data_IF_985698280609
#
_entry.id   IF_985698280609
#
_cell.length_a   1.000
_cell.length_b   1.000
_cell.length_c   1.000
_cell.angle_alpha   90.00
_cell.angle_beta   90.00
_cell.angle_gamma   90.00
#
_symmetry.space_group_name_H-M   'P 1'
#
loop_
_entity.id
_entity.type
_entity.pdbx_description
1 polymer ?
#
# COMPACT_ATOMS: atom_id res chain seq x y z
N UNK A 1 13.00 6.39 6.59
CA UNK A 1 13.99 6.59 6.98
C UNK A 1 14.53 6.58 8.60
N UNK A 2 13.30 7.36 9.41
CA UNK A 2 13.06 7.88 10.43
C UNK A 2 12.46 7.20 11.60
N UNK A 3 12.85 5.85 12.42
CA UNK A 3 11.96 5.48 13.16
C UNK A 3 10.92 6.22 14.35
N UNK A 4 11.85 6.96 14.79
CA UNK A 4 10.91 8.19 15.48
C UNK A 4 9.89 8.54 14.94
N UNK A 5 9.98 8.91 14.25
CA UNK A 5 8.96 9.78 13.52
C UNK A 5 7.94 8.58 13.43
N UNK A 6 8.35 7.11 13.14
CA UNK A 6 7.30 6.14 12.23
C UNK A 6 6.77 5.75 13.71
N UNK A 7 7.12 5.87 14.93
CA UNK A 7 6.89 5.35 16.41
C UNK A 7 5.42 6.76 16.63
N UNK A 8 5.92 7.75 16.61
CA UNK A 8 5.27 8.99 16.78
C UNK A 8 3.69 9.14 16.11
N UNK A 9 4.46 8.71 14.62
CA UNK A 9 2.89 8.48 13.79
C UNK A 9 1.98 7.83 14.25
N UNK A 10 2.57 6.04 14.51
CA UNK A 10 1.50 4.92 15.36
C UNK A 10 0.90 5.40 16.76
N UNK A 11 2.03 6.35 17.59
CA UNK A 11 0.85 6.91 18.49
C UNK A 11 0.27 7.86 18.55
N UNK A 12 0.40 9.02 17.63
CA UNK A 12 -0.44 10.45 17.57
C UNK A 12 -1.37 10.09 16.44
N UNK A 13 -1.17 9.11 15.06
CA UNK A 13 -2.35 8.95 14.06
C UNK A 13 -1.91 9.92 12.90
N UNK A 14 -0.98 11.01 12.99
CA UNK A 14 -0.57 11.74 12.42
C UNK A 14 1.07 11.84 12.13
N UNK A 15 1.55 12.76 11.45
CA UNK A 15 3.08 12.93 10.99
C UNK A 15 3.36 12.60 9.56
N UNK A 16 4.70 12.77 9.31
CA UNK A 16 5.22 12.71 7.95
C UNK A 16 6.66 11.64 8.04
N UNK A 17 6.93 11.34 6.92
CA UNK A 17 8.19 10.42 7.34
C UNK A 17 8.47 10.69 5.41
N UNK A 18 9.94 10.63 5.58
CA UNK A 18 10.49 10.96 4.03
C UNK A 18 10.38 8.80 3.40
N UNK A 19 9.54 8.99 2.08
CA UNK A 19 10.48 7.71 1.39
C UNK A 19 11.55 7.73 0.48
N UNK A 20 11.86 7.28 0.10
CA UNK A 20 13.36 6.93 -0.67
C UNK A 20 13.34 6.37 -1.57
N UNK A 21 13.79 6.30 -2.96
CA UNK A 21 14.21 5.81 -3.71
C UNK A 21 15.42 4.66 -3.69
N UNK A 22 14.82 3.29 -4.24
CA UNK A 22 15.97 2.25 -4.72
C UNK A 22 16.68 2.82 -5.52
N UNK A 23 17.81 2.64 -5.34
CA UNK A 23 19.21 3.50 -5.92
C UNK A 23 20.93 2.85 -5.85
N UNK A 24 21.55 2.18 -6.99
CA UNK A 24 22.38 1.75 -6.93
C UNK A 24 23.62 1.84 -7.67
N UNK A 25 24.75 2.20 -7.90
CA UNK A 25 25.82 2.55 -8.60
C UNK A 25 25.98 0.61 -9.39
N UNK A 26 26.11 1.19 -10.72
CA UNK A 26 26.37 -0.14 -11.54
C UNK A 26 28.41 0.85 -12.09
N UNK A 27 29.31 0.04 -11.55
CA UNK A 27 30.79 0.46 -11.80
C UNK A 27 31.15 0.31 -13.35
N UNK A 28 30.46 -1.16 -13.87
CA UNK A 28 31.39 -1.30 -14.95
C UNK A 28 30.67 -0.34 -16.14
N UNK A 29 29.44 -0.13 -15.86
CA UNK A 29 29.08 1.19 -17.19
C UNK A 29 28.85 2.32 -16.10
N UNK A 30 29.66 3.03 -15.42
CA UNK A 30 29.54 4.02 -14.58
C UNK A 30 28.18 4.55 -14.69
N UNK A 31 26.71 3.83 -14.50
CA UNK A 31 25.70 4.10 -14.28
C UNK A 31 25.32 4.85 -12.54
N UNK A 32 23.92 5.21 -12.55
CA UNK A 32 23.09 5.37 -11.06
C UNK A 32 22.04 5.05 -12.07
N UNK A 33 21.36 3.82 -11.61
CA UNK A 33 20.41 2.91 -11.46
C UNK A 33 19.22 3.03 -10.40
N UNK A 34 18.45 3.90 -10.84
CA UNK A 34 16.86 3.86 -9.63
C UNK A 34 15.84 2.91 -10.19
N UNK A 35 15.97 2.01 -9.43
CA UNK A 35 14.84 0.80 -9.47
C UNK A 35 13.25 0.87 -9.00
N UNK A 36 13.19 1.81 -7.32
CA UNK A 36 11.58 1.76 -7.22
C UNK A 36 11.67 3.69 -7.17
N UNK A 37 10.61 3.92 -6.99
CA UNK A 37 10.04 5.56 -6.67
C UNK A 37 9.20 5.46 -5.89
N UNK A 38 8.93 6.66 -5.10
CA UNK A 38 8.64 6.58 -3.83
C UNK A 38 7.04 6.44 -4.44
N UNK A 39 5.96 5.72 -3.47
CA UNK A 39 4.88 5.70 -3.65
C UNK A 39 3.53 6.90 -4.02
N UNK A 40 3.06 7.26 -4.59
CA UNK A 40 2.28 8.42 -5.43
C UNK A 40 3.03 9.06 -6.37
N UNK A 41 4.47 8.94 -6.59
CA UNK A 41 5.02 9.44 -8.15
C UNK A 41 5.05 9.76 -9.03
N UNK A 42 4.99 10.23 -9.95
CA UNK A 42 4.20 10.42 -11.50
C UNK A 42 5.54 9.92 -12.28
N UNK A 43 6.14 8.81 -12.48
CA UNK A 43 7.17 8.47 -13.18
C UNK A 43 7.80 9.35 -14.00
N UNK A 44 7.51 10.16 -14.87
CA UNK A 44 7.39 10.88 -16.62
C UNK A 44 7.60 12.31 -15.39
N UNK A 45 7.12 12.80 -14.48
CA UNK A 45 6.84 13.74 -13.76
C UNK A 45 8.82 13.44 -13.16
N UNK A 46 9.21 12.68 -12.53
CA UNK A 46 10.31 12.46 -11.59
C UNK A 46 11.26 12.61 -12.75
N UNK A 47 11.38 11.78 -13.74
CA UNK A 47 12.55 11.66 -14.82
C UNK A 47 12.48 13.15 -15.35
N UNK A 48 11.85 13.96 -15.76
CA UNK A 48 11.71 14.83 -16.18
C UNK A 48 12.48 16.59 -15.25
N UNK A 49 11.91 16.43 -13.78
CA UNK A 49 12.75 16.97 -12.34
C UNK A 49 13.84 16.54 -12.38
N UNK A 50 14.42 15.59 -12.78
CA UNK A 50 15.85 14.82 -12.63
C UNK A 50 16.38 15.35 -13.80
N UNK A 51 15.99 15.37 -15.02
CA UNK A 51 16.78 15.79 -16.24
C UNK A 51 16.97 17.63 -16.49
N UNK A 52 15.58 18.16 -15.51
CA UNK A 52 15.78 19.73 -15.45
C UNK A 52 16.61 20.57 -14.22
N UNK A 53 16.79 19.44 -13.28
CA UNK A 53 17.77 19.55 -12.14
C UNK A 53 19.21 19.44 -13.17
N UNK A 54 19.44 18.43 -13.73
CA UNK A 54 20.86 18.57 -14.35
C UNK A 54 21.58 19.50 -15.17
N UNK A 55 20.30 19.98 -15.68
CA UNK A 55 20.46 21.14 -16.63
C UNK A 55 20.55 22.99 -16.38
N UNK A 56 19.51 22.83 -14.91
CA UNK A 56 19.37 23.89 -14.20
C UNK A 56 21.07 24.26 -12.93
N UNK A 57 21.00 22.74 -12.52
CA UNK A 57 22.10 22.78 -11.64
C UNK A 57 23.46 22.48 -12.19
N UNK A 58 23.78 22.52 -13.59
CA UNK A 58 25.14 22.01 -14.17
C UNK A 58 25.83 21.20 -14.02
N UNK A 59 25.09 20.04 -14.09
CA UNK A 59 25.49 18.73 -13.44
C UNK A 59 26.71 18.12 -14.60
N UNK A 60 27.55 18.93 -14.75
CA UNK A 60 28.31 18.36 -16.11
C UNK A 60 28.38 16.89 -16.34
N UNK A 61 28.79 16.22 -15.07
CA UNK A 61 29.13 14.64 -14.72
C UNK A 61 27.88 13.89 -14.63
N UNK A 62 26.57 14.13 -15.33
CA UNK A 62 25.65 13.55 -15.66
C UNK A 62 25.33 13.65 -17.03
N UNK A 63 25.14 12.78 -17.74
CA UNK A 63 25.38 13.25 -19.28
C UNK A 63 23.97 12.97 -19.83
N UNK A 64 23.25 11.94 -19.83
CA UNK A 64 21.98 11.96 -19.58
C UNK A 64 20.58 11.32 -18.81
N UNK A 65 19.58 11.52 -18.34
CA UNK A 65 18.67 10.87 -17.65
C UNK A 65 17.55 9.66 -18.73
N UNK A 66 17.62 8.60 -18.94
CA UNK A 66 16.65 7.52 -19.44
C UNK A 66 15.84 6.94 -18.56
N UNK A 67 14.70 6.59 -19.29
CA UNK A 67 13.94 5.70 -18.46
C UNK A 67 13.51 3.88 -19.54
N UNK A 68 14.29 3.87 -18.80
CA UNK A 68 13.97 2.08 -19.29
C UNK A 68 13.04 1.25 -18.69
N UNK A 69 12.15 1.96 -17.94
CA UNK A 69 11.31 0.83 -17.41
C UNK A 69 10.78 -0.35 -18.53
N UNK A 70 10.19 -1.12 -17.95
CA UNK A 70 9.28 -1.66 -18.49
C UNK A 70 7.93 -2.18 -17.04
N UNK A 71 8.01 -3.43 -16.58
CA UNK A 71 6.96 -4.19 -15.98
C UNK A 71 7.76 -3.45 -14.69
N UNK A 72 8.66 -3.07 -14.48
CA UNK A 72 9.55 -2.88 -13.42
C UNK A 72 10.08 -1.66 -13.98
N UNK A 73 10.66 -0.58 -12.71
CA UNK A 73 11.27 0.48 -12.99
C UNK A 73 12.13 0.78 -12.99
N UNK A 74 12.81 0.88 -14.38
CA UNK A 74 14.43 1.28 -14.49
C UNK A 74 14.25 2.64 -15.27
N UNK A 75 15.08 3.68 -14.28
CA UNK A 75 15.14 5.73 -14.61
C UNK A 75 16.73 4.61 -14.74
N UNK A 76 17.80 5.40 -15.94
CA UNK A 76 19.46 5.36 -15.67
C UNK A 76 19.84 6.64 -15.64
N UNK A 77 20.96 7.11 -14.99
CA UNK A 77 21.56 7.99 -15.22
C UNK A 77 23.24 7.59 -15.94
N UNK A 78 23.36 8.36 -16.82
CA UNK A 78 24.62 8.00 -17.44
C UNK A 78 25.78 8.95 -17.15
N UNK A 79 26.92 8.92 -16.23
CA UNK A 79 27.77 9.24 -15.62
C UNK A 79 28.69 9.85 -16.90
N UNK A 80 29.69 10.39 -16.62
CA UNK A 80 31.05 10.78 -17.68
C UNK A 80 32.24 9.84 -16.82
N UNK A 81 33.12 9.17 -17.85
CA UNK A 81 33.58 8.51 -17.34
C UNK A 81 34.47 8.78 -16.68
N UNK A 82 34.82 9.96 -16.55
CA UNK A 82 36.15 9.96 -15.63
C UNK A 82 35.64 11.34 -14.15
N UNK A 83 34.16 11.00 -13.82
CA UNK A 83 33.33 11.79 -12.93
C UNK A 83 33.28 10.42 -11.71
N UNK A 84 32.76 10.75 -10.77
CA UNK A 84 32.67 10.16 -9.48
C UNK A 84 31.02 10.21 -9.21
N UNK A 85 30.36 8.74 -9.89
CA UNK A 85 29.24 8.90 -9.42
C UNK A 85 28.78 8.43 -7.93
N UNK A 86 29.46 8.60 -7.28
CA UNK A 86 29.19 8.78 -5.82
C UNK A 86 28.46 10.33 -5.27
N UNK A 87 29.64 11.38 -6.33
CA UNK A 87 29.41 12.68 -5.66
C UNK A 87 28.07 12.79 -6.72
N UNK A 88 27.96 12.53 -7.64
CA UNK A 88 26.40 12.84 -8.02
C UNK A 88 25.22 11.81 -7.55
N UNK A 89 25.59 10.94 -7.08
CA UNK A 89 24.23 10.29 -6.03
C UNK A 89 24.43 11.22 -4.42
N UNK A 90 24.86 11.44 -3.74
CA UNK A 90 25.12 11.99 -2.89
C UNK A 90 24.56 13.52 -3.01
N UNK A 91 25.10 14.23 -4.02
CA UNK A 91 24.20 15.52 -4.51
C UNK A 91 22.82 15.58 -4.78
N UNK A 92 22.18 14.67 -5.50
CA UNK A 92 21.23 14.12 -5.84
C UNK A 92 20.31 13.92 -4.74
N UNK A 93 20.66 13.39 -3.48
CA UNK A 93 20.22 13.20 -2.06
C UNK A 93 19.74 14.42 -1.28
N UNK A 94 21.22 15.05 -1.41
CA UNK A 94 21.62 16.14 -0.79
C UNK A 94 20.20 17.06 -0.88
N UNK A 95 19.63 17.16 -2.43
CA UNK A 95 19.02 18.05 -3.09
C UNK A 95 17.12 17.66 -3.09
N UNK A 96 17.69 16.41 -2.11
CA UNK A 96 15.84 15.84 -2.06
C UNK A 96 15.45 15.19 -3.29
N UNK A 97 16.11 15.06 -4.37
CA UNK A 97 15.52 14.57 -5.68
C UNK A 97 15.07 13.04 -5.75
N UNK A 98 15.63 12.14 -4.54
CA UNK A 98 15.49 11.19 -4.73
C UNK A 98 14.99 10.32 -3.41
N UNK A 99 14.00 11.18 -2.78
CA UNK A 99 13.11 10.78 -1.71
C UNK A 99 11.55 12.27 -2.24
N UNK A 100 10.82 10.90 -1.19
CA UNK A 100 9.55 12.19 -1.10
C UNK A 100 8.61 12.17 0.59
N UNK A 101 8.07 13.21 0.69
CA UNK A 101 7.77 13.27 2.09
C UNK A 101 6.66 12.34 1.78
N UNK A 102 6.11 11.64 2.96
CA UNK A 102 4.97 10.63 2.60
C UNK A 102 4.05 11.39 4.42
N UNK A 103 3.09 12.25 4.24
CA UNK A 103 2.03 12.45 5.07
C UNK A 103 1.34 11.67 5.36
N UNK A 104 1.24 11.08 6.90
CA UNK A 104 0.23 9.96 7.56
C UNK A 104 -1.06 11.27 8.16
N UNK A 105 -2.31 10.69 7.78
CA UNK A 105 -3.17 11.12 8.40
C UNK A 105 -4.06 10.13 8.64
N UNK A 106 -4.45 9.65 10.05
CA UNK A 106 -5.21 8.15 10.16
C UNK A 106 -6.60 8.86 10.93
N UNK A 107 -7.10 9.10 9.66
CA UNK A 107 -8.63 9.49 9.80
C UNK A 107 -9.43 8.43 9.50
N UNK A 108 -10.48 7.85 10.67
CA UNK A 108 -11.63 6.70 10.01
C UNK A 108 -12.68 6.94 10.89
N UNK A 109 -14.07 6.38 10.50
CA UNK A 109 -14.86 6.84 10.77
C UNK A 109 -15.23 5.88 11.80
N UNK A 110 -15.34 6.12 13.43
CA UNK A 110 -15.44 5.05 14.48
C UNK A 110 -17.28 5.45 14.83
N UNK A 111 -17.70 4.57 14.84
CA UNK A 111 -19.24 4.43 14.98
C UNK A 111 -20.15 5.71 14.54
N UNK A 112 -19.91 5.74 12.81
CA UNK A 112 -20.24 6.71 12.45
C UNK A 112 -19.61 8.81 12.54
N UNK A 113 -18.89 8.75 13.53
CA UNK A 113 -18.04 10.10 13.68
C UNK A 113 -17.08 9.98 13.07
N UNK A 114 -16.01 10.95 12.36
CA UNK A 114 -14.79 10.91 12.16
C UNK A 114 -13.80 11.46 13.37
N UNK A 115 -12.69 10.26 13.34
CA UNK A 115 -11.94 10.28 14.32
C UNK A 115 -10.44 10.37 13.63
N UNK A 116 -9.48 11.33 14.45
CA UNK A 116 -7.82 10.70 14.18
C UNK A 116 -7.42 9.81 15.00
N UNK A 117 -7.40 8.80 15.27
CA UNK A 117 -6.52 7.48 15.69
C UNK A 117 -5.44 6.92 15.31
N UNK A 118 -4.68 6.89 16.41
CA UNK A 118 -3.56 6.01 16.51
C UNK A 118 -3.72 4.53 16.19
N UNK A 119 -2.69 4.06 15.73
CA UNK A 119 -2.82 2.74 15.26
C UNK A 119 -3.35 1.47 15.55
N UNK A 120 -3.18 1.12 17.41
CA UNK A 120 -3.76 0.53 18.37
C UNK A 120 -5.75 0.99 18.38
N UNK A 121 -5.79 2.08 18.55
CA UNK A 121 -6.94 2.38 18.36
C UNK A 121 -7.98 1.98 17.05
N UNK A 122 -7.82 2.24 16.12
CA UNK A 122 -8.28 1.82 15.06
C UNK A 122 -8.16 0.23 14.78
N UNK A 123 -7.06 -0.80 15.27
CA UNK A 123 -7.34 -2.37 15.31
C UNK A 123 -8.19 -2.58 16.67
N UNK A 124 -8.12 -2.12 17.71
CA UNK A 124 -10.00 -2.49 18.61
C UNK A 124 -11.07 -1.57 17.92
N UNK A 125 -10.87 -0.70 17.41
CA UNK A 125 -12.35 -0.51 16.34
C UNK A 125 -12.73 -1.28 16.01
N UNK A 126 -11.63 -1.93 15.35
CA UNK A 126 -11.93 -3.07 13.88
C UNK A 126 -12.43 -3.81 14.43
N UNK A 127 -11.49 -4.33 15.79
CA UNK A 127 -12.03 -5.74 16.29
C UNK A 127 -13.71 -5.66 17.14
N UNK A 128 -13.67 -4.08 17.82
CA UNK A 128 -15.05 -3.75 18.50
C UNK A 128 -16.07 -4.31 17.72
N UNK A 129 -15.94 -3.59 16.15
CA UNK A 129 -16.80 -4.54 15.23
C UNK A 129 -16.82 -5.44 14.80
N UNK A 130 -15.60 -5.85 14.56
CA UNK A 130 -16.03 -7.83 14.25
C UNK A 130 -16.80 -8.32 15.73
N UNK A 131 -16.79 -7.87 16.41
CA UNK A 131 -17.71 -8.59 18.01
C UNK A 131 -18.82 -8.33 17.50
N UNK A 132 -19.50 -7.09 17.37
CA UNK A 132 -20.93 -6.46 17.32
C UNK A 132 -21.13 -7.12 15.59
N UNK A 133 -20.67 -7.24 14.78
CA UNK A 133 -21.11 -8.06 13.68
C UNK A 133 -21.36 -9.54 13.56
N UNK A 134 -20.53 -10.06 14.41
CA UNK A 134 -20.68 -11.40 15.02
C UNK A 134 -21.67 -11.98 15.71
N UNK A 135 -21.52 -11.31 16.97
CA UNK A 135 -23.06 -11.31 18.05
C UNK A 135 -24.34 -10.89 16.92
N UNK A 136 -24.40 -9.62 16.18
CA UNK A 136 -26.03 -9.79 15.90
C UNK A 136 -25.93 -10.90 14.62
N UNK A 137 -25.10 -11.13 13.36
CA UNK A 137 -25.09 -12.62 12.82
C UNK A 137 -25.46 -13.51 13.60
N UNK A 138 -24.45 -13.62 14.90
CA UNK A 138 -25.32 -15.20 15.20
C UNK A 138 -26.76 -15.31 16.39
N UNK A 139 -27.07 -13.90 16.22
CA UNK A 139 -28.18 -13.64 17.08
C UNK A 139 -29.81 -13.89 16.17
N UNK A 140 -29.40 -13.27 14.98
CA UNK A 140 -30.09 -13.66 13.57
C UNK A 140 -30.13 -15.08 12.95
N UNK A 141 -29.00 -15.63 13.57
CA UNK A 141 -29.27 -17.29 12.88
C UNK A 141 -29.64 -18.16 13.94
N UNK A 142 -29.61 -17.84 14.95
CA UNK A 142 -30.07 -18.46 16.09
C UNK A 142 -31.73 -18.04 16.06
N UNK A 143 -32.72 -17.02 15.90
CA UNK A 143 -33.43 -16.81 15.49
C UNK A 143 -34.39 -17.64 14.20
N UNK A 144 -33.34 -17.58 13.44
CA UNK A 144 -33.40 -18.06 11.98
C UNK A 144 -34.02 -19.53 12.02
N UNK A 145 -33.27 -20.16 12.53
CA UNK A 145 -32.69 -21.79 13.06
C UNK A 145 -33.96 -22.51 14.16
N UNK A 146 -34.03 -21.35 15.32
CA UNK A 146 -35.19 -21.62 16.05
C UNK A 146 -36.58 -21.68 15.13
N UNK A 147 -36.89 -20.94 14.79
CA UNK A 147 -37.86 -20.62 13.71
C UNK A 147 -38.44 -21.83 12.82
N UNK A 148 -37.06 -22.83 12.00
CA UNK A 148 -37.20 -23.55 11.48
C UNK A 148 -37.13 -25.40 12.30
N UNK A 149 -36.17 -24.93 12.89
CA UNK A 149 -36.74 -26.14 14.57
C UNK A 149 -38.35 -26.26 14.96
N UNK A 150 -38.87 -25.55 15.32
CA UNK A 150 -40.02 -25.33 15.46
C UNK A 150 -41.41 -25.97 14.78
N UNK A 151 -40.49 -25.53 13.27
CA UNK A 151 -41.39 -26.39 11.94
C UNK A 151 -41.07 -27.51 12.11
N UNK A 152 -40.08 -28.05 11.78
CA UNK A 152 -38.93 -29.29 11.85
C UNK A 152 -40.06 -30.23 13.02
N UNK A 153 -39.93 -29.94 14.19
CA UNK A 153 -40.92 -30.79 15.01
C UNK A 153 -41.81 -30.67 15.22
N UNK A 154 -43.13 -29.46 14.68
CA UNK A 154 -44.33 -29.52 14.59
C UNK A 154 -44.58 -30.52 13.37
N UNK A 155 -43.77 -30.57 12.48
CA UNK A 155 -43.69 -31.63 11.39
C UNK A 155 -43.93 -32.97 11.73
N UNK A 156 -42.88 -33.35 12.46
CA UNK A 156 -42.52 -34.66 12.66
C UNK A 156 -43.42 -35.48 13.92
N UNK A 157 -44.13 -34.07 15.47
CA UNK A 157 -45.27 -34.32 15.78
C UNK A 157 -46.90 -34.60 15.24
N UNK A 158 -46.91 -34.09 13.71
CA UNK A 158 -47.79 -34.13 12.99
C UNK A 158 -47.91 -35.31 12.53
N UNK A 159 -46.71 -36.28 11.52
CA UNK A 159 -46.49 -37.62 11.43
C UNK A 159 -46.99 -38.28 12.26
N UNK A 160 -46.76 -38.17 13.93
CA UNK A 160 -46.81 -39.07 14.86
C UNK A 160 -48.31 -39.41 14.94
N UNK A 161 -49.05 -38.26 14.38
CA UNK A 161 -50.15 -37.99 14.57
C UNK A 161 -51.22 -38.31 13.74
N UNK A 162 -50.94 -39.09 12.14
CA UNK A 162 -51.23 -38.84 10.92
C UNK A 162 -52.66 -38.90 11.00
N UNK A 163 -53.35 -39.71 10.97
CA UNK A 163 -54.32 -40.19 10.93
C UNK A 163 -55.47 -39.17 11.59
N UNK A 164 -55.42 -38.96 12.23
CA UNK A 164 -55.80 -37.45 12.95
C UNK A 164 -55.82 -36.10 12.26
N UNK A 165 -54.85 -35.72 11.91
CA UNK A 165 -54.77 -34.90 10.79
C UNK A 165 -55.32 -35.28 9.85
N UNK A 166 -55.05 -35.72 8.92
CA UNK A 166 -55.85 -36.33 7.92
C UNK A 166 -57.28 -36.23 8.23
N UNK A 167 -57.58 -36.65 8.99
CA UNK A 167 -59.17 -36.68 9.18
C UNK A 167 -59.73 -35.21 9.55
N UNK A 168 -59.18 -34.49 10.40
CA UNK A 168 -59.33 -32.73 10.62
C UNK A 168 -59.58 -31.88 9.34
N UNK A 169 -58.59 -32.63 8.58
CA UNK A 169 -58.22 -31.82 7.11
C UNK A 169 -59.15 -32.50 6.22
N UNK A 170 -59.95 -33.14 6.33
CA UNK A 170 -60.63 -33.75 5.34
C UNK A 170 -61.98 -33.03 5.81
N UNK A 171 -62.36 -32.42 7.49
CA UNK A 171 -63.23 -32.22 7.72
C UNK A 171 -63.46 -30.77 7.91
N UNK A 172 -62.48 -30.00 7.20
CA UNK A 172 -62.41 -28.64 6.95
C UNK A 172 -62.82 -28.01 5.98
N UNK A 173 -63.51 -26.97 6.58
CA UNK A 173 -64.04 -26.05 4.78
C UNK A 173 -63.22 -24.97 4.42
N UNK A 174 -61.47 -25.35 4.15
CA UNK A 174 -60.63 -24.82 3.94
C UNK A 174 -59.65 -24.63 4.84
N UNK A 175 -58.42 -23.98 4.22
CA UNK A 175 -56.77 -23.96 4.49
C UNK A 175 -56.60 -23.14 6.17
N UNK A 176 -57.51 -21.95 6.31
CA UNK A 176 -57.41 -21.59 7.52
C UNK A 176 -58.22 -22.88 8.60
N UNK A 177 -59.87 -22.90 8.45
CA UNK A 177 -60.07 -23.37 8.75
C UNK A 177 -59.59 -25.06 9.26
N UNK A 178 -58.86 -25.63 8.59
CA UNK A 178 -57.66 -26.74 8.61
C UNK A 178 -56.66 -26.06 9.89
N UNK A 179 -56.22 -25.16 9.36
CA UNK A 179 -55.14 -24.67 10.12
C UNK A 179 -55.56 -24.74 12.14
N UNK A 180 -56.75 -23.64 11.78
CA UNK A 180 -57.42 -23.33 13.34
C UNK A 180 -57.99 -24.77 14.16
N UNK A 181 -58.31 -25.51 13.68
CA UNK A 181 -58.41 -27.17 14.42
C UNK A 181 -57.22 -27.71 14.30
N UNK A 182 -56.06 -27.93 14.00
CA UNK A 182 -55.38 -28.44 14.16
C UNK A 182 -54.54 -27.60 15.13
N UNK A 183 -54.43 -26.23 15.33
CA UNK A 183 -54.31 -25.91 16.39
C UNK A 183 -54.52 -25.85 17.71
N UNK A 184 -56.38 -25.78 17.69
CA UNK A 184 -57.03 -26.06 18.82
C UNK A 184 -56.62 -27.85 19.12
N UNK A 185 -56.47 -28.96 18.61
CA UNK A 185 -56.66 -30.23 18.27
C UNK A 185 -55.04 -30.73 19.05
N UNK A 186 -54.02 -30.18 18.61
CA UNK A 186 -52.68 -30.54 19.02
C UNK A 186 -51.75 -29.54 19.56
N UNK A 187 -52.21 -28.50 19.83
CA UNK A 187 -51.80 -27.19 20.41
C UNK A 187 -50.06 -26.72 19.64
N UNK A 188 -50.37 -26.93 17.67
CA UNK A 188 -49.30 -26.24 16.56
C UNK A 188 -49.19 -24.84 16.81
N UNK A 189 -48.24 -24.10 16.72
CA UNK A 189 -48.25 -22.82 16.72
C UNK A 189 -48.46 -22.95 15.32
N UNK A 190 -49.12 -21.35 14.90
CA UNK A 190 -49.91 -20.80 13.57
C UNK A 190 -48.67 -21.21 12.40
N UNK A 191 -47.36 -21.27 12.30
CA UNK A 191 -46.18 -21.74 11.42
C UNK A 191 -46.03 -23.03 11.41
N UNK A 192 -46.14 -24.18 12.66
CA UNK A 192 -46.28 -25.15 12.33
C UNK A 192 -47.82 -26.02 11.49
N UNK A 193 -48.84 -25.17 11.66
CA UNK A 193 -50.23 -25.55 10.74
C UNK A 193 -49.93 -25.36 9.49
N UNK A 194 -49.35 -24.00 9.41
CA UNK A 194 -49.09 -23.23 8.02
C UNK A 194 -48.33 -24.90 7.14
N UNK A 195 -47.32 -25.37 7.77
CA UNK A 195 -46.17 -25.85 7.28
C UNK A 195 -46.98 -27.37 7.50
N UNK A 196 -47.73 -27.83 7.94
CA UNK A 196 -48.34 -29.07 8.07
C UNK A 196 -49.70 -28.94 6.71
N UNK A 197 -50.61 -28.08 6.71
CA UNK A 197 -51.37 -27.95 5.83
C UNK A 197 -50.84 -27.81 3.99
N UNK A 198 -49.68 -27.53 4.27
CA UNK A 198 -49.19 -27.10 2.96
C UNK A 198 -48.12 -27.95 2.66
N UNK A 199 -47.81 -29.37 3.27
CA UNK A 199 -46.86 -30.46 3.16
C UNK A 199 -47.59 -31.29 2.15
N UNK A 200 -46.86 -31.66 0.90
CA UNK A 200 -46.87 -32.57 0.12
C UNK A 200 -47.17 -34.29 1.12
N UNK A 201 -47.92 -34.52 0.61
CA UNK A 201 -48.14 -36.33 1.35
C UNK A 201 -47.27 -37.26 0.57
N UNK A 202 -46.10 -37.13 -0.03
CA UNK A 202 -44.96 -38.07 -0.57
C UNK A 202 -44.38 -38.04 0.63
N UNK A 203 -43.75 -36.79 1.52
CA UNK A 203 -42.92 -36.29 2.07
C UNK A 203 -43.52 -37.23 3.54
N UNK A 204 -44.18 -37.88 3.97
CA UNK A 204 -44.84 -38.83 4.60
C UNK A 204 -43.90 -40.28 4.39
N UNK A 205 -43.17 -40.12 3.80
CA UNK A 205 -41.96 -41.90 3.76
C UNK A 205 -41.25 -41.63 4.82
N UNK A 206 -40.81 -43.12 5.54
CA UNK A 206 -40.01 -43.46 6.40
C UNK A 206 -38.67 -42.43 6.17
N UNK A 207 -38.03 -42.23 4.93
CA UNK A 207 -37.02 -41.97 4.77
C UNK A 207 -37.38 -40.30 4.57
N UNK A 208 -38.08 -39.67 4.44
CA UNK A 208 -38.61 -38.24 4.97
C UNK A 208 -38.48 -38.27 6.52
N UNK A 209 -38.76 -39.33 7.45
CA UNK A 209 -38.79 -39.06 8.70
C UNK A 209 -37.80 -39.01 9.52
N UNK A 210 -36.59 -39.88 8.47
CA UNK A 210 -35.18 -39.75 9.01
C UNK A 210 -34.52 -38.97 8.71
N UNK A 211 -34.91 -37.99 7.63
CA UNK A 211 -34.24 -36.62 7.05
C UNK A 211 -34.61 -35.58 8.06
N UNK A 212 -35.93 -35.63 8.73
CA UNK A 212 -36.86 -34.83 9.46
C UNK A 212 -35.63 -34.81 10.84
N UNK A 213 -35.03 -35.76 11.02
CA UNK A 213 -34.63 -36.40 12.69
C UNK A 213 -32.90 -35.58 12.70
N UNK A 214 -32.53 -36.30 11.55
CA UNK A 214 -30.99 -35.64 11.22
C UNK A 214 -30.79 -34.15 10.93
N UNK A 215 -32.27 -33.10 10.51
CA UNK A 215 -32.66 -31.62 10.67
C UNK A 215 -32.39 -31.44 11.93
N UNK A 216 -33.32 -32.15 12.62
CA UNK A 216 -33.47 -31.28 14.26
C UNK A 216 -32.24 -31.77 14.67
N UNK A 217 -31.57 -32.97 14.67
CA UNK A 217 -30.18 -33.30 15.25
C UNK A 217 -29.15 -32.29 14.99
N UNK A 218 -29.13 -31.41 13.73
CA UNK A 218 -28.44 -30.30 13.01
C UNK A 218 -28.42 -29.28 13.65
N UNK A 219 -29.92 -28.74 13.28
CA UNK A 219 -30.31 -27.50 14.17
C UNK A 219 -30.04 -26.97 15.42
N UNK A 220 -30.10 -28.09 16.26
CA UNK A 220 -29.93 -28.40 17.65
C UNK A 220 -28.46 -28.16 18.05
N UNK A 221 -27.70 -28.65 17.46
CA UNK A 221 -25.99 -28.60 17.24
C UNK A 221 -25.44 -27.57 17.12
N UNK A 222 -26.03 -26.66 16.02
CA UNK A 222 -26.27 -25.60 15.13
C UNK A 222 -26.25 -24.44 16.42
N UNK A 223 -27.68 -24.11 16.88
CA UNK A 223 -27.98 -23.43 17.59
C UNK A 223 -27.34 -23.45 19.22
N UNK A 224 -26.88 -24.69 19.31
CA UNK A 224 -25.94 -24.64 20.52
C UNK A 224 -24.55 -24.28 20.54
N UNK A 225 -24.05 -24.06 19.44
CA UNK A 225 -22.56 -23.34 19.13
C UNK A 225 -22.82 -21.91 18.95
N UNK A 226 -24.02 -21.52 18.48
CA UNK A 226 -24.01 -20.35 18.25
C UNK A 226 -24.75 -19.57 20.02
N UNK A 227 -25.12 -20.28 20.49
CA UNK A 227 -25.45 -19.71 21.62
C UNK A 227 -23.88 -20.03 22.75
N UNK A 228 -22.76 -20.35 22.80
CA UNK A 228 -21.74 -20.90 23.02
C UNK A 228 -21.13 -19.84 22.46
N UNK A 229 -21.35 -19.68 21.16
CA UNK A 229 -20.37 -18.28 21.03
C UNK A 229 -20.89 -16.99 21.46
N UNK A 230 -22.08 -16.68 21.62
CA UNK A 230 -22.50 -15.44 22.27
C UNK A 230 -22.27 -15.37 23.53
N UNK A 231 -22.20 -17.00 24.85
CA UNK A 231 -21.59 -16.95 26.08
C UNK A 231 -20.37 -16.82 26.66
N UNK A 232 -19.07 -16.95 25.61
CA UNK A 232 -18.40 -17.17 26.22
C UNK A 232 -16.96 -16.40 25.16
N UNK A 233 -16.84 -15.32 25.65
CA UNK A 233 -15.72 -14.45 24.58
C UNK A 233 -14.31 -14.88 24.08
N UNK A 234 -13.79 -15.77 24.58
CA UNK A 234 -12.73 -16.67 23.98
C UNK A 234 -13.08 -17.56 22.79
N UNK A 235 -14.49 -18.01 22.75
CA UNK A 235 -15.05 -18.52 21.53
C UNK A 235 -15.33 -17.72 20.26
N UNK A 236 -15.78 -16.90 20.60
CA UNK A 236 -15.88 -15.29 20.04
C UNK A 236 -14.63 -14.93 19.15
N UNK A 237 -13.88 -14.62 19.86
CA UNK A 237 -12.62 -14.12 19.87
C UNK A 237 -11.75 -15.55 18.79
N UNK A 238 -11.97 -16.82 18.78
CA UNK A 238 -11.57 -17.75 17.97
C UNK A 238 -12.33 -17.46 16.96
N UNK A 239 -13.82 -17.62 16.67
CA UNK A 239 -14.25 -17.12 15.26
C UNK A 239 -13.61 -15.90 14.48
N UNK A 240 -13.44 -14.62 14.75
CA UNK A 240 -12.39 -13.35 14.56
C UNK A 240 -11.45 -13.86 14.27
N UNK A 241 -10.45 -14.54 14.81
CA UNK A 241 -9.10 -15.59 14.87
C UNK A 241 -9.14 -16.35 13.67
N UNK A 242 -9.97 -16.84 13.44
CA UNK A 242 -10.50 -18.16 11.93
C UNK A 242 -10.73 -17.00 11.01
N UNK A 243 -11.46 -16.06 10.73
CA UNK A 243 -11.96 -15.65 9.92
C UNK A 243 -10.46 -14.62 9.40
N UNK A 244 -9.62 -14.11 10.33
CA UNK A 244 -8.53 -13.06 9.91
C UNK A 244 -7.49 -14.19 9.28
N UNK A 245 -7.58 -15.29 9.27
CA UNK A 245 -6.44 -16.34 9.02
C UNK A 245 -6.77 -16.58 7.57
N UNK A 246 -8.25 -16.39 7.43
CA UNK A 246 -8.18 -17.35 6.13
C UNK A 246 -8.49 -15.43 5.05
N UNK A 247 -8.41 -14.24 5.29
CA UNK A 247 -8.04 -13.72 5.10
C UNK A 247 -6.67 -13.22 4.45
N UNK A 248 -5.96 -14.08 5.53
CA UNK A 248 -4.41 -13.79 5.49
C UNK A 248 -4.09 -14.77 4.45
N UNK A 249 -4.66 -15.66 4.54
CA UNK A 249 -4.34 -17.28 3.62
C UNK A 249 -4.82 -16.71 2.19
N UNK A 250 -5.47 -15.74 1.74
CA UNK A 250 -6.18 -15.44 0.50
C UNK A 250 -5.28 -14.50 0.04
N UNK A 251 -5.24 -13.09 0.56
CA UNK A 251 -4.85 -11.98 0.22
C UNK A 251 -3.82 -11.60 1.14
N UNK A 252 -3.36 -12.10 2.16
CA UNK A 252 -1.82 -12.37 2.42
C UNK A 252 -0.41 -11.61 1.69
N UNK A 253 0.57 -10.56 1.63
CA UNK A 253 1.50 -10.60 0.57
C UNK A 253 2.14 -9.99 1.36
N UNK A 254 3.60 -10.18 1.32
CA UNK A 254 4.68 -9.48 1.55
C UNK A 254 4.85 -8.36 1.54
N UNK A 255 5.21 -7.59 3.24
CA UNK A 255 5.98 -5.82 2.62
C UNK A 255 6.78 -5.21 1.55
N UNK A 256 6.07 -4.44 0.93
CA UNK A 256 7.12 -4.37 -0.06
C UNK A 256 8.04 -2.82 0.05
N UNK A 257 7.69 -2.24 1.23
CA UNK A 257 8.66 -1.07 1.43
C UNK A 257 9.44 -1.77 2.78
N UNK A 258 10.74 -1.13 2.66
CA UNK A 258 11.81 -1.85 3.44
C UNK A 258 12.24 0.07 4.95
N UNK A 259 12.01 -0.65 6.21
CA UNK A 259 11.83 0.28 6.99
C UNK A 259 13.44 0.19 7.16
N UNK A 260 14.16 1.61 6.91
CA UNK A 260 14.99 1.62 7.44
C UNK A 260 15.70 2.24 8.79
N UNK A 261 16.57 1.51 9.37
CA UNK A 261 16.84 1.45 11.04
C UNK A 261 17.62 3.04 10.94
N UNK A 262 18.24 3.51 10.32
CA UNK A 262 18.83 4.53 10.29
C UNK A 262 18.80 5.75 8.75
N UNK A 263 19.09 6.75 9.53
CA UNK A 263 18.61 7.53 8.50
C UNK A 263 19.94 8.05 7.46
N UNK A 264 19.69 7.51 6.10
CA UNK A 264 20.57 7.76 4.81
C UNK A 264 21.84 8.85 4.98
N UNK A 265 22.83 8.09 5.33
CA UNK A 265 24.36 9.26 5.69
C UNK A 265 24.34 9.95 4.08
N UNK A 266 24.06 11.60 3.84
CA UNK A 266 24.49 12.25 3.21
C UNK A 266 25.68 12.82 3.15
N UNK A 267 26.80 12.54 2.48
CA UNK A 267 28.14 12.86 2.74
C UNK A 267 28.04 14.41 2.11
N UNK A 268 29.01 15.19 2.95
CA UNK A 268 29.23 16.26 2.31
C UNK A 268 29.99 16.36 1.42
N UNK A 269 29.61 17.31 0.04
CA UNK A 269 30.27 17.27 -0.89
C UNK A 269 30.94 18.28 -1.59
N UNK A 270 32.08 18.00 -1.60
CA UNK A 270 33.36 19.14 -2.38
C UNK A 270 32.74 19.41 -3.55
N UNK A 271 32.47 20.76 -4.01
CA UNK A 271 32.09 21.21 -4.94
C UNK A 271 32.72 20.89 -6.30
N UNK A 272 33.91 20.78 -5.95
CA UNK A 272 35.08 20.41 -6.95
C UNK A 272 34.93 18.94 -7.67
N UNK A 273 34.00 17.85 -6.73
CA UNK A 273 33.79 16.69 -6.86
C UNK A 273 32.63 16.45 -8.04
N UNK A 274 31.50 17.49 -8.34
CA UNK A 274 30.65 18.24 -9.17
C UNK A 274 31.16 18.21 -10.72
N UNK A 275 32.20 18.51 -10.96
CA UNK A 275 32.78 19.48 -11.51
C UNK A 275 34.04 18.35 -12.50
N UNK A 276 33.57 17.91 -13.88
CA UNK A 276 34.66 17.18 -14.02
C UNK A 276 35.90 17.64 -14.44
N UNK A 277 36.73 16.88 -14.27
CA UNK A 277 38.36 16.93 -14.18
C UNK A 277 38.93 17.37 -15.04
N UNK A 278 38.88 18.45 -16.04
CA UNK A 278 39.70 18.81 -17.16
C UNK A 278 40.72 20.12 -17.70
N UNK A 279 41.84 19.66 -18.60
CA UNK A 279 42.33 20.28 -18.32
C UNK A 279 42.27 21.67 -18.99
N UNK A 280 42.75 22.95 -18.86
CA UNK A 280 42.17 24.01 -19.12
C UNK A 280 43.76 24.97 -19.20
N UNK A 281 43.43 26.08 -19.77
CA UNK A 281 44.31 27.19 -19.49
C UNK A 281 43.71 28.09 -18.98
N UNK A 282 43.91 28.56 -18.14
CA UNK A 282 43.87 29.97 -17.01
C UNK A 282 44.85 31.12 -17.82
N UNK A 283 44.15 32.06 -18.08
CA UNK A 283 44.81 33.62 -18.96
C UNK A 283 44.56 34.59 -17.90
N UNK A 284 45.45 35.43 -17.76
CA UNK A 284 45.28 36.58 -16.81
C UNK A 284 45.85 37.90 -17.91
N UNK A 285 44.89 38.59 -18.38
CA UNK A 285 45.37 40.04 -18.83
C UNK A 285 46.02 41.33 -18.33
N UNK A 286 46.35 42.16 -18.21
CA UNK A 286 46.90 43.68 -18.61
C UNK A 286 46.11 44.12 -17.45
N UNK A 287 44.85 44.07 -17.70
CA UNK A 287 43.80 44.87 -17.03
C UNK A 287 42.86 44.18 -16.20
N UNK A 288 43.76 42.89 -15.90
CA UNK A 288 43.14 41.77 -14.53
C UNK A 288 42.28 41.04 -14.59
N UNK A 289 41.57 40.92 -15.61
CA UNK A 289 40.84 39.97 -16.24
C UNK A 289 41.24 38.69 -16.17
N UNK A 290 40.67 37.66 -15.49
CA UNK A 290 41.37 35.83 -15.89
C UNK A 290 40.03 35.74 -16.39
N UNK A 291 40.40 34.72 -17.27
CA UNK A 291 39.77 33.41 -18.21
C UNK A 291 40.17 31.88 -18.24
N UNK A 292 39.19 31.19 -18.23
CA UNK A 292 39.46 29.84 -18.63
C UNK A 292 39.18 29.80 -19.72
N UNK A 293 40.11 28.76 -20.31
CA UNK A 293 39.70 28.58 -22.06
C UNK A 293 40.31 27.04 -22.01
N UNK A 294 38.99 26.00 -22.46
CA UNK A 294 39.28 24.18 -22.73
C UNK A 294 40.41 24.78 -23.61
N UNK A 295 41.31 23.19 -23.30
CA UNK A 295 42.92 23.01 -23.82
C UNK A 295 42.69 22.98 -25.36
N UNK A 296 41.65 22.44 -25.81
CA UNK A 296 41.25 22.51 -27.01
C UNK A 296 40.80 23.96 -28.05
N UNK A 297 40.38 24.66 -27.54
CA UNK A 297 39.81 25.79 -27.67
C UNK A 297 41.37 26.42 -27.97
N UNK A 298 42.50 26.59 -26.56
CA UNK A 298 43.04 27.29 -26.89
C UNK A 298 44.23 26.88 -27.32
N UNK A 299 43.95 25.51 -28.05
CA UNK A 299 44.92 24.69 -28.92
C UNK A 299 44.67 25.51 -30.57
N UNK A 300 43.68 25.29 -31.02
CA UNK A 300 43.04 25.74 -31.46
C UNK A 300 43.07 27.35 -32.29
N UNK A 301 43.48 28.06 -31.49
CA UNK A 301 43.60 29.64 -31.29
C UNK A 301 44.94 29.88 -31.31
N UNK A 302 45.76 29.27 -30.68
CA UNK A 302 47.30 29.10 -30.91
C UNK A 302 47.71 28.38 -32.18
N UNK A 303 47.33 27.74 -32.74
CA UNK A 303 47.73 27.54 -33.86
C UNK A 303 47.85 27.64 -35.21
N UNK A 304 48.07 29.33 -35.24
CA UNK A 304 48.61 30.04 -36.11
C UNK A 304 48.51 31.65 -35.98
N UNK A 305 48.20 31.90 -34.88
CA UNK A 305 48.08 33.11 -33.88
C UNK A 305 49.27 33.55 -33.12
N UNK A 306 49.26 34.31 -33.07
CA UNK A 306 50.56 35.02 -31.91
C UNK A 306 49.69 35.12 -30.64
N UNK A 307 50.13 34.82 -29.49
CA UNK A 307 49.63 34.36 -28.26
C UNK A 307 48.68 35.69 -27.70
N UNK A 308 48.83 37.19 -28.36
CA UNK A 308 48.67 38.34 -27.91
C UNK A 308 46.98 38.12 -28.87
N UNK A 309 46.94 37.05 -29.70
CA UNK A 309 45.61 37.23 -30.33
C UNK A 309 44.02 36.37 -30.38
N UNK A 310 44.07 35.93 -29.33
CA UNK A 310 43.20 34.95 -28.36
C UNK A 310 41.42 35.78 -28.75
N UNK A 311 41.06 34.70 -29.25
CA UNK A 311 39.54 35.37 -29.55
C UNK A 311 38.78 35.60 -28.50
N UNK A 312 38.15 36.93 -27.84
CA UNK A 312 37.68 37.37 -27.22
C UNK A 312 38.31 38.27 -26.08
N UNK A 313 39.22 38.80 -26.20
CA UNK A 313 40.33 39.83 -24.99
C UNK A 313 39.56 40.98 -25.88
N UNK A 314 39.64 41.93 -24.64
CA UNK A 314 38.81 42.76 -25.17
C UNK A 314 39.87 43.98 -25.42
N UNK A 315 39.97 44.98 -26.76
CA UNK A 315 40.63 45.41 -27.52
C UNK A 315 41.30 46.38 -26.95
N UNK A 316 42.44 46.10 -26.93
CA UNK A 316 43.67 46.95 -26.37
C UNK A 316 44.03 46.27 -25.22
N UNK A 317 43.90 45.58 -24.79
CA UNK A 317 44.27 44.35 -23.86
C UNK A 317 45.34 43.21 -24.31
N UNK A 318 46.18 43.04 -23.23
CA UNK A 318 47.27 41.65 -23.63
C UNK A 318 46.91 40.93 -22.60
N UNK A 319 47.48 39.50 -22.78
CA UNK A 319 47.97 38.42 -21.86
C UNK A 319 49.44 38.57 -21.22
N UNK A 320 49.24 38.97 -20.11
CA UNK A 320 50.07 38.72 -18.81
C UNK A 320 50.98 37.48 -18.54
N UNK A 321 50.00 36.58 -18.34
CA UNK A 321 50.28 35.01 -18.07
C UNK A 321 49.35 33.89 -18.69
N UNK A 322 49.58 33.09 -19.38
CA UNK A 322 48.78 31.96 -19.60
C UNK A 322 49.40 30.40 -19.16
N UNK A 323 48.70 29.78 -18.39
CA UNK A 323 49.17 28.80 -17.44
C UNK A 323 47.81 27.13 -17.68
N UNK A 324 48.76 25.96 -17.72
CA UNK A 324 47.76 25.11 -18.22
C UNK A 324 47.63 24.58 -16.51
N UNK A 325 46.29 24.60 -16.35
CA UNK A 325 45.75 24.02 -14.69
C UNK A 325 44.22 23.36 -15.12
N UNK A 326 44.04 22.67 -14.21
CA UNK A 326 42.99 21.73 -14.79
C UNK A 326 41.78 22.22 -13.87
N UNK A 327 40.55 22.00 -14.19
CA UNK A 327 39.12 22.70 -12.96
C UNK A 327 39.06 22.46 -12.15
N UNK A 328 39.81 21.52 -11.21
CA UNK A 328 40.22 21.69 -10.13
C UNK A 328 40.79 22.32 -9.39
N UNK A 329 41.90 23.11 -9.90
CA UNK A 329 42.64 24.30 -9.74
C UNK A 329 42.32 25.38 -9.07
N UNK A 330 43.16 25.73 -7.69
CA UNK A 330 42.42 27.18 -7.20
C UNK A 330 43.43 28.00 -7.70
N UNK A 331 43.06 28.96 -8.18
CA UNK A 331 44.18 30.35 -8.58
C UNK A 331 43.74 31.66 -7.79
N UNK A 332 45.07 31.63 -7.52
CA UNK A 332 45.28 32.88 -6.02
C UNK A 332 46.15 34.18 -7.35
N UNK A 333 44.92 35.39 -7.12
CA UNK A 333 45.64 36.19 -8.09
C UNK A 333 45.91 37.24 -7.19
#
# INVERSE_FOLDING_TARGET
DDVEALKQIYETGQGSFYVHCDVHIDEATNQIIITNIPYGTIKSKFVADLDKRRVDDKLDNILEVRDESTEDVRIVLDIKKDSNPQAALNYLRQKGSLRSTFAVNMLALDKGHPKTMNLLEIIDAYIDHQVEVITRRSKFDIQKKTARLSIVRGLMKAISVLDKVIEIIRHSSGKEDSKNKLIEAFDFTKDQAEAIVTMQLYRLSNTDVTALQKEEEQLEGEIKELNEILANEDKLNRVIIKDLKEVIKEFGNERKTTILDSKIKIENIDAKELIAKEDCYVVLTKDGYVKRTNLRSYQASVNGNPIDDLPKIKVGDRIVLSRLATTHDSVVA
#
